data_IF_290661242973
#
_entry.id   IF_290661242973
#
_cell.length_a   1.000
_cell.length_b   1.000
_cell.length_c   1.000
_cell.angle_alpha   90.00
_cell.angle_beta   90.00
_cell.angle_gamma   90.00
#
_symmetry.space_group_name_H-M   'P 1'
#
loop_
_entity.id
_entity.type
_entity.pdbx_description
1 polymer ?
#
# COMPACT_ATOMS: atom_id res chain seq x y z
N UNK A 1 -9.03 -6.85 12.18
CA UNK A 1 -9.95 -5.97 11.85
C UNK A 1 -11.59 -6.09 10.96
N UNK A 2 -10.41 -6.71 9.86
CA UNK A 2 -11.86 -6.59 8.38
C UNK A 2 -11.55 -7.95 7.89
N UNK A 3 -12.21 -8.96 8.88
CA UNK A 3 -12.39 -10.34 8.58
C UNK A 3 -13.11 -10.63 7.14
N UNK A 4 -12.74 -11.71 6.31
CA UNK A 4 -13.26 -11.99 4.69
C UNK A 4 -14.45 -13.07 4.83
N UNK A 5 -14.76 -13.48 6.26
CA UNK A 5 -16.25 -13.69 6.46
C UNK A 5 -17.30 -13.20 6.85
N UNK A 6 -16.69 -11.70 7.11
CA UNK A 6 -18.15 -10.79 6.79
C UNK A 6 -18.59 -10.21 5.56
N UNK A 7 -19.52 -10.06 5.04
CA UNK A 7 -20.64 -9.70 4.10
C UNK A 7 -20.47 -8.04 3.78
N UNK A 8 -19.82 -7.25 4.47
CA UNK A 8 -19.52 -5.91 4.31
C UNK A 8 -18.16 -5.34 3.52
N UNK A 9 -17.30 -6.35 3.53
CA UNK A 9 -16.10 -6.13 3.46
C UNK A 9 -15.59 -6.95 1.99
N UNK A 10 -17.00 -7.57 1.66
CA UNK A 10 -17.17 -8.30 0.34
C UNK A 10 -17.18 -7.21 -1.05
N UNK A 11 -15.60 -7.36 -1.92
CA UNK A 11 -15.72 -5.71 -3.34
C UNK A 11 -15.83 -4.52 -2.52
N UNK A 12 -15.05 -4.47 -1.28
CA UNK A 12 -15.00 -3.14 -0.51
C UNK A 12 -13.43 -2.45 -1.41
N UNK A 13 -13.52 -1.19 -1.38
CA UNK A 13 -12.01 -0.69 -1.92
C UNK A 13 -11.29 -1.04 -0.56
N UNK A 14 -9.98 -1.57 -1.13
CA UNK A 14 -9.06 -1.45 -0.14
C UNK A 14 -8.34 -0.04 0.70
N UNK A 15 -8.29 1.00 -0.56
CA UNK A 15 -8.21 2.00 0.10
C UNK A 15 -9.39 2.77 1.05
N UNK A 16 -10.55 2.22 1.11
CA UNK A 16 -11.36 2.52 2.60
C UNK A 16 -10.68 1.84 3.91
N UNK A 17 -10.44 0.53 3.76
CA UNK A 17 -10.04 -0.56 5.21
C UNK A 17 -8.87 -0.14 4.90
N UNK A 18 -7.60 1.21 4.29
CA UNK A 18 -6.86 2.10 5.03
C UNK A 18 -6.83 2.93 5.37
N UNK A 19 -8.05 3.45 4.85
CA UNK A 19 -8.72 4.81 5.78
C UNK A 19 -8.79 4.80 7.11
N UNK A 20 -9.74 3.25 7.52
CA UNK A 20 -10.18 2.88 8.78
C UNK A 20 -8.72 2.67 9.41
N UNK A 21 -7.46 1.84 9.13
CA UNK A 21 -6.36 1.54 9.75
C UNK A 21 -5.82 3.08 10.00
N UNK A 22 -5.67 4.07 9.59
CA UNK A 22 -5.60 5.44 10.01
C UNK A 22 -5.93 5.92 10.82
N UNK A 23 -7.30 5.99 10.65
CA UNK A 23 -8.42 6.77 12.16
C UNK A 23 -7.93 5.87 13.25
N UNK A 24 -7.75 4.35 13.09
CA UNK A 24 -7.54 3.50 14.62
C UNK A 24 -6.23 4.11 14.66
N UNK A 25 -5.31 4.12 13.99
CA UNK A 25 -3.68 4.58 14.31
C UNK A 25 -3.78 6.20 15.31
N UNK A 26 -4.68 7.20 14.52
CA UNK A 26 -5.47 8.22 15.17
C UNK A 26 -5.80 8.09 16.76
N UNK A 27 -6.31 7.70 16.56
CA UNK A 27 -7.12 6.92 17.81
C UNK A 27 -6.31 7.37 19.11
N UNK A 28 -5.15 5.93 18.87
CA UNK A 28 -4.12 5.82 19.43
C UNK A 28 -2.94 6.77 19.79
N UNK A 29 -3.72 7.91 19.09
CA UNK A 29 -2.37 9.04 19.22
C UNK A 29 -0.80 9.05 18.38
N UNK A 30 -1.19 8.80 17.23
CA UNK A 30 -0.13 7.85 16.14
C UNK A 30 -0.79 9.07 14.67
N UNK A 31 0.68 9.55 13.78
CA UNK A 31 0.18 9.40 12.60
C UNK A 31 1.61 9.35 11.87
N UNK A 32 1.33 8.65 10.45
CA UNK A 32 1.84 8.70 9.69
C UNK A 32 2.93 9.42 9.03
N UNK A 33 4.31 9.45 9.23
CA UNK A 33 5.32 10.54 8.53
C UNK A 33 5.15 10.03 7.44
N UNK A 34 5.92 9.04 6.70
CA UNK A 34 5.96 8.85 5.51
C UNK A 34 5.99 7.27 5.38
N UNK A 35 6.03 6.47 3.85
CA UNK A 35 5.38 5.38 3.32
C UNK A 35 6.47 5.19 2.28
N UNK A 36 7.50 3.96 2.25
CA UNK A 36 8.24 3.65 1.50
C UNK A 36 7.35 1.87 1.14
N UNK A 37 7.21 1.81 -0.09
CA UNK A 37 6.28 0.76 -0.58
C UNK A 37 7.46 -0.03 -1.80
N UNK A 38 7.33 -1.68 -2.05
CA UNK A 38 7.97 -2.19 -3.24
C UNK A 38 6.91 -2.98 -3.29
N UNK A 39 6.70 -2.56 -4.79
CA UNK A 39 5.98 -3.80 -5.65
C UNK A 39 6.96 -4.63 -6.23
N UNK A 40 6.59 -6.02 -6.12
CA UNK A 40 7.82 -7.22 -6.33
C UNK A 40 6.84 -8.14 -7.80
N UNK A 41 6.92 -7.57 -8.75
CA UNK A 41 6.27 -8.23 -9.86
C UNK A 41 7.30 -8.67 -11.58
N UNK A 42 6.97 -9.42 -11.97
CA UNK A 42 7.40 -9.99 -13.53
C UNK A 42 6.68 -9.08 -14.37
N UNK A 43 5.64 -8.70 -14.43
CA UNK A 43 4.79 -8.30 -14.93
C UNK A 43 3.22 -7.96 -14.27
N UNK A 44 2.56 -6.83 -15.41
CA UNK A 44 2.94 -6.10 -16.08
C UNK A 44 3.70 -5.07 -15.22
N UNK A 45 4.09 -4.20 -16.72
CA UNK A 45 5.38 -2.55 -16.19
C UNK A 45 4.76 -1.57 -15.43
N UNK A 46 4.62 -1.41 -14.40
CA UNK A 46 3.75 -0.97 -13.50
C UNK A 46 4.56 0.62 -13.36
N UNK A 47 5.58 1.18 -14.12
CA UNK A 47 6.14 2.43 -14.13
C UNK A 47 4.79 3.77 -14.25
N UNK A 48 4.26 3.31 -15.62
CA UNK A 48 3.12 4.35 -15.96
C UNK A 48 2.02 5.00 -14.60
N UNK A 49 2.02 4.04 -13.95
CA UNK A 49 0.84 3.80 -12.68
C UNK A 49 1.31 4.41 -11.66
N UNK A 50 2.95 4.48 -11.08
CA UNK A 50 3.47 4.53 -10.03
C UNK A 50 3.13 5.79 -9.15
N UNK A 51 3.14 6.82 -9.78
CA UNK A 51 2.62 8.43 -9.61
C UNK A 51 1.78 8.28 -9.17
N UNK A 52 0.45 7.66 -9.37
CA UNK A 52 -0.85 7.92 -9.31
C UNK A 52 -1.38 6.83 -8.37
N UNK A 53 -0.24 6.08 -8.04
CA UNK A 53 -0.56 4.98 -6.65
C UNK A 53 0.10 5.91 -5.58
N UNK A 54 1.07 6.19 -5.43
CA UNK A 54 1.71 7.69 -4.77
C UNK A 54 0.61 8.46 -4.53
N UNK A 55 0.05 9.24 -5.35
CA UNK A 55 -1.05 10.24 -4.84
C UNK A 55 -2.09 9.61 -3.99
N UNK A 56 -2.98 8.37 -4.39
CA UNK A 56 -3.59 7.98 -3.69
C UNK A 56 -3.72 7.56 -2.91
N UNK A 57 -2.23 6.95 -2.63
CA UNK A 57 -1.92 6.34 -0.94
C UNK A 57 -1.69 7.33 0.14
N UNK A 58 -1.02 8.60 -0.39
CA UNK A 58 -1.02 9.58 0.22
C UNK A 58 -2.35 10.39 0.87
N UNK A 59 -3.39 10.67 -0.51
CA UNK A 59 -4.37 11.54 0.35
C UNK A 59 -5.05 10.44 1.09
N UNK A 60 -4.92 8.85 0.75
CA UNK A 60 -6.05 8.44 1.91
C UNK A 60 -5.01 8.40 3.26
N UNK A 61 -3.64 8.44 3.05
CA UNK A 61 -2.90 8.28 4.40
C UNK A 61 -2.75 10.12 4.76
N UNK A 62 -3.43 11.28 4.43
CA UNK A 62 -3.51 12.70 4.56
C UNK A 62 -2.29 12.41 4.80
N UNK A 63 -0.90 12.11 4.01
CA UNK A 63 0.28 13.45 4.34
C UNK A 63 0.26 13.76 2.79
N UNK A 64 1.63 14.23 2.94
CA UNK A 64 1.90 15.33 1.72
C UNK A 64 2.19 14.45 0.57
N UNK A 65 1.93 14.47 -0.84
CA UNK A 65 2.16 13.64 -1.83
C UNK A 65 3.92 13.15 -1.62
N UNK A 66 4.86 14.10 -1.69
CA UNK A 66 6.52 13.74 -1.40
C UNK A 66 6.53 12.84 0.34
N UNK A 67 5.63 12.53 0.78
CA UNK A 67 5.68 11.45 1.96
C UNK A 67 5.61 9.97 1.44
N UNK A 68 4.96 10.01 0.55
CA UNK A 68 5.12 8.43 0.50
C UNK A 68 5.64 8.26 -1.08
N UNK A 69 6.38 7.01 -1.04
CA UNK A 69 7.37 6.70 -2.19
C UNK A 69 6.49 5.03 -2.67
N UNK A 70 6.37 4.93 -4.02
CA UNK A 70 6.40 3.44 -4.20
C UNK A 70 7.10 3.45 -5.64
N UNK A 71 7.64 2.37 -5.01
CA UNK A 71 8.74 1.83 -6.20
C UNK A 71 8.47 -0.02 -6.74
N UNK A 72 8.60 -0.25 -7.76
CA UNK A 72 8.58 -1.33 -8.36
C UNK A 72 9.91 -2.27 -8.79
N UNK A 73 10.30 -3.76 -8.35
CA UNK A 73 11.02 -4.49 -8.53
C UNK A 73 11.01 -5.76 -9.66
N UNK A 74 11.66 -6.03 -10.28
CA UNK A 74 11.26 -7.80 -10.99
C UNK A 74 12.43 -8.53 -10.22
N UNK A 75 11.39 -9.75 -10.03
CA UNK A 75 12.06 -10.93 -9.64
C UNK A 75 13.20 -11.74 -10.29
N UNK A 76 13.31 -10.56 -11.57
CA UNK A 76 14.16 -11.72 -12.46
C UNK A 76 13.93 -13.10 -13.02
N UNK A 77 12.74 -13.22 -12.73
CA UNK A 77 12.15 -14.87 -13.69
C UNK A 77 12.55 -15.92 -12.70
N UNK A 78 12.89 -15.30 -11.28
CA UNK A 78 13.10 -16.04 -10.05
C UNK A 78 11.59 -16.24 -9.21
N UNK A 79 11.70 -18.06 -8.91
CA UNK A 79 10.49 -18.13 -8.20
C UNK A 79 9.46 -17.80 -8.64
N UNK A 80 7.96 -18.12 -7.56
CA UNK A 80 6.95 -18.10 -8.30
C UNK A 80 6.12 -16.71 -8.73
N UNK A 81 6.76 -15.35 -7.97
CA UNK A 81 6.46 -14.29 -8.69
C UNK A 81 7.34 -14.05 -10.48
N UNK A 82 8.76 -14.55 -10.29
CA UNK A 82 9.32 -14.62 -11.59
C UNK A 82 8.57 -15.63 -12.22
N UNK A 83 7.78 -16.62 -12.16
CA UNK A 83 6.75 -17.05 -13.11
C UNK A 83 5.22 -16.65 -13.36
N UNK A 84 5.22 -15.69 -12.49
CA UNK A 84 3.68 -14.74 -12.97
C UNK A 84 2.67 -15.65 -12.37
N UNK A 85 3.08 -16.13 -11.08
CA UNK A 85 2.06 -16.27 -10.68
C UNK A 85 1.45 -15.72 -9.74
N UNK A 86 2.19 -14.53 -9.28
CA UNK A 86 1.43 -13.65 -8.25
C UNK A 86 1.98 -12.69 -8.38
N UNK A 87 2.26 -11.32 -7.42
CA UNK A 87 2.66 -9.95 -6.85
C UNK A 87 3.11 -9.87 -5.91
N UNK A 88 4.06 -9.51 -5.37
CA UNK A 88 4.76 -9.46 -3.87
C UNK A 88 4.63 -8.04 -3.77
N UNK A 89 4.00 -7.59 -2.54
CA UNK A 89 4.48 -5.70 -1.89
C UNK A 89 5.00 -5.78 -0.68
N UNK A 90 5.98 -4.84 -0.70
CA UNK A 90 6.16 -4.93 1.08
C UNK A 90 6.57 -3.35 1.32
N UNK A 91 6.08 -3.25 2.44
CA UNK A 91 5.74 -1.59 2.57
C UNK A 91 6.33 -1.07 4.26
N UNK A 92 7.33 -0.13 4.51
CA UNK A 92 8.03 -0.26 5.18
C UNK A 92 7.46 1.65 5.64
N UNK A 93 6.91 1.67 7.01
CA UNK A 93 5.89 3.39 7.39
C UNK A 93 6.39 3.65 8.64
N UNK A 94 6.85 5.00 8.67
CA UNK A 94 7.77 5.51 9.82
C UNK A 94 6.69 5.98 10.63
N UNK A 95 5.89 5.69 11.99
CA UNK A 95 4.71 6.44 12.59
C UNK A 95 5.93 7.63 13.69
N UNK A 96 4.79 8.98 13.60
CA UNK A 96 5.39 10.07 14.71
C UNK A 96 4.41 9.83 16.16
N UNK A 97 4.45 10.38 16.88
CA UNK A 97 3.34 10.66 17.73
C UNK A 97 2.66 11.99 17.48
N UNK A 98 1.33 12.00 17.99
CA UNK A 98 0.63 13.28 17.48
C UNK A 98 0.54 13.64 18.85
#
# INVERSE_FOLDING_TARGET
HFPDTDPRYKGISSLLLLEEVVKMARREGWEVENVDATIVAQGPRLAPYLSQMEERIARTLRVEPGRVNVKATSPEALGALGREEGIGALAVVLLRRG
#
